data_IF_868065428495
#
_entry.id   IF_868065428495
#
_cell.length_a   1.000
_cell.length_b   1.000
_cell.length_c   1.000
_cell.angle_alpha   90.00
_cell.angle_beta   90.00
_cell.angle_gamma   90.00
#
_symmetry.space_group_name_H-M   'P 1'
#
loop_
_entity.id
_entity.type
_entity.pdbx_description
1 polymer ?
#
# COMPACT_ATOMS: atom_id res chain seq x y z
N UNK A 1 -17.28 20.04 4.38
CA UNK A 1 -18.05 18.66 4.06
C UNK A 1 -17.05 17.31 4.27
N UNK A 2 -17.58 17.00 5.57
CA UNK A 2 -17.17 15.92 6.20
C UNK A 2 -18.26 14.65 4.82
N UNK A 3 -18.05 14.61 3.61
CA UNK A 3 -17.95 13.60 2.58
C UNK A 3 -18.38 12.30 3.52
N UNK A 4 -19.64 11.63 3.60
CA UNK A 4 -19.97 10.49 3.81
C UNK A 4 -19.36 9.66 2.99
N UNK A 5 -18.55 8.35 3.27
CA UNK A 5 -17.91 7.23 2.42
C UNK A 5 -19.19 6.60 1.79
N UNK A 6 -18.81 6.17 0.71
CA UNK A 6 -20.14 5.45 0.07
C UNK A 6 -20.45 4.49 0.71
N UNK A 7 -21.35 4.30 0.76
CA UNK A 7 -22.03 2.79 1.79
C UNK A 7 -23.55 1.78 1.08
N UNK A 8 -23.86 1.12 1.70
CA UNK A 8 -25.19 0.33 1.07
C UNK A 8 -26.41 1.44 1.20
N UNK A 9 -26.61 3.02 2.10
CA UNK A 9 -27.61 3.72 1.89
C UNK A 9 -27.88 4.65 1.07
N UNK A 10 -26.34 4.62 0.22
CA UNK A 10 -26.67 5.62 -1.29
C UNK A 10 -27.14 4.56 -2.52
N UNK A 11 -27.62 3.01 -1.78
CA UNK A 11 -27.53 2.50 -3.03
C UNK A 11 -29.30 2.30 -3.03
N UNK A 12 -30.20 3.05 -2.29
CA UNK A 12 -31.31 4.11 -1.73
C UNK A 12 -32.08 4.47 -3.24
N UNK A 13 -32.72 4.07 -3.90
CA UNK A 13 -33.17 4.81 -5.26
C UNK A 13 -32.13 5.11 -6.51
N UNK A 14 -31.22 3.66 -6.48
CA UNK A 14 -30.47 3.00 -7.95
C UNK A 14 -31.76 2.39 -8.31
N UNK A 15 -32.41 2.50 -9.73
CA UNK A 15 -33.47 1.06 -9.94
C UNK A 15 -32.87 0.49 -11.09
N UNK A 16 -32.60 -0.81 -11.36
CA UNK A 16 -32.36 -1.48 -12.40
C UNK A 16 -30.70 -1.91 -12.43
N UNK A 17 -29.83 -1.92 -11.23
CA UNK A 17 -28.73 -1.95 -10.77
C UNK A 17 -28.22 -3.35 -12.23
N UNK A 18 -29.00 -4.43 -11.98
CA UNK A 18 -29.24 -5.36 -13.20
C UNK A 18 -28.74 -5.12 -14.12
N UNK A 19 -29.23 -3.93 -15.01
CA UNK A 19 -29.44 -3.91 -16.31
C UNK A 19 -27.89 -2.83 -16.16
N UNK A 20 -27.40 -2.16 -15.81
CA UNK A 20 -26.14 -1.23 -15.64
C UNK A 20 -24.99 -1.60 -15.50
N UNK A 21 -24.01 -0.68 -16.22
CA UNK A 21 -22.37 -0.84 -16.55
C UNK A 21 -21.87 0.01 -15.71
N UNK A 22 -21.44 -0.43 -14.59
CA UNK A 22 -20.48 0.21 -14.01
C UNK A 22 -19.05 0.89 -14.24
N UNK A 23 -18.59 1.65 -13.93
CA UNK A 23 -17.01 1.59 -14.05
C UNK A 23 -16.70 2.55 -12.57
N UNK A 24 -15.62 2.13 -12.34
CA UNK A 24 -14.90 3.05 -10.68
C UNK A 24 -13.86 2.73 -10.74
N UNK A 25 -13.31 4.01 -10.68
CA UNK A 25 -11.61 4.02 -10.13
C UNK A 25 -11.16 4.64 -8.87
N UNK A 26 -10.55 4.21 -8.30
CA UNK A 26 -10.04 4.78 -6.90
C UNK A 26 -8.92 4.04 -5.98
N UNK A 27 -9.04 4.74 -4.54
CA UNK A 27 -8.07 3.94 -4.09
C UNK A 27 -8.91 2.52 -3.58
N UNK A 28 -7.80 1.53 -3.30
CA UNK A 28 -8.67 -0.21 -3.26
C UNK A 28 -9.60 -0.34 -2.66
N UNK A 29 -10.09 0.37 -0.92
CA UNK A 29 -10.54 0.31 -0.12
C UNK A 29 -12.18 0.70 -0.61
N UNK A 30 -12.36 1.83 -1.69
CA UNK A 30 -13.31 2.06 -2.37
C UNK A 30 -13.51 1.58 -3.53
N UNK A 31 -12.51 0.88 -4.36
CA UNK A 31 -13.22 -0.34 -5.29
C UNK A 31 -13.75 -1.46 -4.88
N UNK A 32 -13.04 -1.74 -3.59
CA UNK A 32 -13.43 -3.31 -2.73
C UNK A 32 -14.98 -2.90 -2.59
N UNK A 33 -14.95 -1.83 -2.02
CA UNK A 33 -16.49 -1.07 -1.21
C UNK A 33 -17.96 -1.26 -3.04
N UNK A 34 -17.10 -0.88 -3.81
CA UNK A 34 -17.65 -0.31 -5.28
C UNK A 34 -18.23 -1.93 -5.76
N UNK A 35 -17.23 -3.10 -5.46
CA UNK A 35 -17.19 -4.45 -5.64
C UNK A 35 -18.40 -5.15 -4.99
N UNK A 36 -18.42 -4.80 -3.90
CA UNK A 36 -19.52 -5.22 -2.94
C UNK A 36 -20.95 -4.75 -3.33
N UNK A 37 -21.07 -3.55 -3.33
CA UNK A 37 -22.37 -2.88 -3.65
C UNK A 37 -23.04 -3.12 -4.64
N UNK A 38 -21.99 -3.05 -5.74
CA UNK A 38 -22.55 -3.32 -7.45
C UNK A 38 -22.10 -5.12 -8.42
N UNK A 39 -21.89 -5.69 -6.84
CA UNK A 39 -21.51 -6.96 -7.43
C UNK A 39 -23.47 -7.61 -8.29
N UNK A 40 -23.91 -7.24 -8.22
CA UNK A 40 -25.21 -7.98 -9.37
C UNK A 40 -25.59 -6.80 -10.74
N UNK A 41 -24.29 -5.83 -10.80
CA UNK A 41 -24.38 -4.91 -12.02
C UNK A 41 -24.25 -6.16 -13.22
N UNK A 42 -25.14 -5.45 -14.41
CA UNK A 42 -24.59 -6.64 -15.32
C UNK A 42 -23.57 -6.35 -15.82
N UNK A 43 -22.29 -5.18 -15.93
CA UNK A 43 -21.22 -5.30 -16.41
C UNK A 43 -20.48 -4.26 -15.24
N UNK A 44 -19.24 -4.85 -14.62
CA UNK A 44 -18.57 -4.59 -13.53
C UNK A 44 -17.58 -4.04 -14.14
N UNK A 45 -16.80 -2.53 -14.28
CA UNK A 45 -15.24 -2.67 -14.23
C UNK A 45 -14.42 -1.59 -13.31
N UNK A 46 -13.47 -2.07 -12.66
CA UNK A 46 -13.07 -1.65 -11.65
C UNK A 46 -11.42 -1.41 -11.82
N UNK A 47 -10.68 0.41 -11.64
CA UNK A 47 -9.30 0.24 -11.46
C UNK A 47 -9.15 1.14 -10.22
N UNK A 48 -7.87 -0.01 -9.24
CA UNK A 48 -7.71 0.47 -8.07
C UNK A 48 -6.24 0.70 -8.61
N UNK A 49 -6.18 2.34 -8.01
CA UNK A 49 -5.04 3.01 -8.01
C UNK A 49 -3.86 3.00 -6.85
N UNK A 50 -4.10 2.41 -5.79
CA UNK A 50 -3.71 2.17 -4.80
C UNK A 50 -3.79 0.45 -4.43
N UNK A 51 -2.46 -0.25 -4.05
CA UNK A 51 -2.36 -1.20 -3.77
C UNK A 51 -3.16 -1.91 -2.42
N UNK A 52 -4.54 -3.00 -2.73
CA UNK A 52 -4.99 -3.79 -1.39
C UNK A 52 -3.62 -4.08 -0.36
N UNK A 53 -3.77 -3.64 0.86
CA UNK A 53 -2.58 -4.51 2.08
C UNK A 53 -2.54 -5.73 1.56
N UNK A 54 -1.94 -6.28 1.29
CA UNK A 54 -1.54 -7.64 1.17
C UNK A 54 -1.69 -8.82 2.65
N UNK A 55 -2.56 -9.12 2.57
CA UNK A 55 -2.61 -10.15 3.88
C UNK A 55 -1.39 -10.88 4.17
N UNK A 56 -0.71 -10.51 4.78
CA UNK A 56 0.85 -10.92 5.13
C UNK A 56 0.52 -11.07 6.78
N UNK A 57 0.97 -12.32 6.79
CA UNK A 57 1.02 -13.01 8.13
C UNK A 57 2.04 -12.59 9.23
N UNK A 58 3.30 -11.89 8.44
CA UNK A 58 4.71 -10.93 8.96
C UNK A 58 4.01 -10.14 10.25
N UNK A 59 4.32 -10.77 11.25
CA UNK A 59 3.88 -10.30 12.63
C UNK A 59 5.54 -10.03 13.34
N UNK A 60 5.36 -8.80 14.28
CA UNK A 60 6.52 -8.45 14.75
C UNK A 60 7.18 -6.89 14.71
N UNK A 61 8.11 -6.33 15.06
CA UNK A 61 8.77 -5.48 14.71
C UNK A 61 10.43 -5.46 14.46
N UNK A 62 11.04 -4.48 14.05
CA UNK A 62 12.11 -4.44 13.50
C UNK A 62 12.59 -3.35 13.50
N UNK A 63 13.92 -2.87 13.62
CA UNK A 63 14.46 -1.45 13.89
C UNK A 63 15.03 -0.93 12.49
N UNK A 64 14.47 0.09 11.50
CA UNK A 64 14.98 0.89 10.33
C UNK A 64 15.93 1.44 10.92
N UNK A 65 16.95 1.47 10.16
CA UNK A 65 18.14 3.29 10.66
C UNK A 65 18.06 3.80 8.66
N UNK A 66 18.24 4.67 9.29
CA UNK A 66 18.36 5.67 8.74
C UNK A 66 19.55 6.37 7.89
N UNK A 67 20.04 6.13 7.32
CA UNK A 67 21.64 6.52 7.31
C UNK A 67 21.94 8.00 6.78
N UNK A 68 20.88 8.85 6.25
CA UNK A 68 21.12 10.26 5.72
C UNK A 68 20.65 10.88 6.95
N UNK A 69 19.13 10.83 8.05
CA UNK A 69 18.76 11.40 9.01
C UNK A 69 19.17 10.94 10.08
N UNK A 70 20.02 10.18 10.02
CA UNK A 70 20.76 9.43 11.05
C UNK A 70 19.70 9.19 12.41
N UNK A 71 18.48 8.57 11.84
CA UNK A 71 17.38 7.78 12.87
C UNK A 71 17.43 6.79 13.27
N UNK A 72 17.04 5.90 14.20
CA UNK A 72 16.42 4.68 14.18
C UNK A 72 15.56 4.53 15.01
N UNK A 73 14.27 4.29 14.17
CA UNK A 73 12.67 3.27 14.37
C UNK A 73 12.12 2.14 14.60
N UNK A 74 11.71 2.26 15.26
CA UNK A 74 10.77 0.78 15.39
C UNK A 74 9.43 0.56 14.10
N UNK A 75 9.99 -0.27 13.25
CA UNK A 75 8.51 -0.44 12.49
C UNK A 75 7.66 -1.89 12.78
N UNK A 76 6.64 -1.58 12.24
CA UNK A 76 6.03 -3.55 12.21
C UNK A 76 6.27 -3.82 10.61
N UNK A 77 6.54 -5.31 10.89
CA UNK A 77 6.13 -5.95 9.54
C UNK A 77 5.44 -6.29 9.01
N UNK A 78 5.07 -6.35 7.78
CA UNK A 78 3.79 -6.94 7.11
C UNK A 78 3.02 -5.67 6.68
N UNK A 79 3.59 -4.04 7.12
CA UNK A 79 3.41 -2.87 6.68
C UNK A 79 4.73 -2.53 5.33
N UNK A 80 4.14 -1.72 4.39
CA UNK A 80 4.79 -0.67 3.72
C UNK A 80 5.97 -0.27 4.66
N UNK A 81 7.53 0.21 4.08
CA UNK A 81 7.90 0.43 4.88
C UNK A 81 7.69 2.03 4.87
N UNK A 82 7.46 2.66 4.04
CA UNK A 82 7.15 4.06 3.44
C UNK A 82 5.63 4.31 4.07
N UNK A 83 4.60 3.32 4.71
CA UNK A 83 3.68 3.98 5.89
C UNK A 83 4.34 3.41 6.73
N UNK A 84 4.77 3.24 7.78
CA UNK A 84 5.29 2.93 8.61
C UNK A 84 6.43 4.05 8.53
N UNK A 85 6.73 4.47 8.02
CA UNK A 85 8.09 5.79 8.76
C UNK A 85 6.47 7.08 8.24
N UNK A 86 5.63 6.94 7.48
CA UNK A 86 4.74 8.26 7.67
C UNK A 86 3.88 7.94 9.01
N UNK A 87 3.89 7.22 9.32
CA UNK A 87 3.30 6.91 10.81
C UNK A 87 4.05 7.88 12.00
N UNK A 88 5.55 7.79 11.86
CA UNK A 88 6.45 8.33 13.16
C UNK A 88 6.73 9.51 12.40
N UNK A 89 5.80 10.26 11.69
CA UNK A 89 6.35 11.55 11.11
C UNK A 89 7.68 11.92 10.11
N UNK A 90 8.18 10.36 9.69
CA UNK A 90 9.45 10.51 8.66
C UNK A 90 8.27 10.95 6.91
N UNK A 91 8.88 11.71 6.23
CA UNK A 91 8.38 11.74 5.40
C UNK A 91 9.18 11.80 4.10
N UNK A 92 9.46 10.67 3.44
CA UNK A 92 10.54 10.05 2.79
C UNK A 92 9.95 10.70 1.37
N UNK A 93 10.63 10.95 -0.27
CA UNK A 93 9.83 11.47 -1.22
C UNK A 93 9.26 10.39 -1.51
N UNK A 94 7.81 10.41 -1.90
CA UNK A 94 7.24 8.98 -2.79
C UNK A 94 6.06 9.98 -3.55
N UNK A 95 5.33 8.86 -4.74
CA UNK A 95 4.50 9.19 -5.85
C UNK A 95 3.50 8.71 -5.79
N UNK A 96 3.29 7.55 -6.74
CA UNK A 96 2.52 6.53 -7.32
C UNK A 96 1.63 5.59 -5.58
N UNK A 97 2.20 5.28 -5.00
CA UNK A 97 2.38 4.54 -3.74
C UNK A 97 2.41 2.94 -4.13
N UNK A 98 3.06 2.76 -5.66
CA UNK A 98 2.14 1.31 -6.22
C UNK A 98 3.77 0.67 -6.81
N UNK A 99 4.81 1.05 -6.90
CA UNK A 99 5.67 0.24 -6.82
C UNK A 99 5.91 0.46 -8.48
N UNK A 100 5.95 1.60 -8.77
CA UNK A 100 5.73 2.26 -10.38
C UNK A 100 6.96 3.06 -10.83
N UNK A 101 6.58 4.64 -9.81
CA UNK A 101 7.15 5.59 -10.25
C UNK A 101 8.72 5.93 -9.67
N UNK A 102 9.25 4.87 -9.38
CA UNK A 102 10.70 4.75 -8.41
C UNK A 102 10.78 5.92 -7.87
N UNK A 103 9.73 7.05 -7.17
CA UNK A 103 10.44 8.19 -6.36
C UNK A 103 10.71 7.52 -5.07
N UNK A 104 9.90 6.74 -4.20
CA UNK A 104 10.16 6.33 -3.07
C UNK A 104 11.49 5.48 -2.79
N UNK A 105 12.06 5.34 -4.16
CA UNK A 105 13.30 4.48 -4.01
C UNK A 105 14.39 4.64 -3.59
N UNK A 106 15.00 4.27 -2.49
CA UNK A 106 16.24 4.32 -1.87
C UNK A 106 17.12 2.94 -2.18
N UNK A 107 18.49 3.01 -1.78
CA UNK A 107 19.12 2.22 -1.58
C UNK A 107 19.05 1.58 0.05
N UNK A 108 19.00 0.13 -0.12
CA UNK A 108 19.12 -0.78 0.95
C UNK A 108 20.36 -0.96 1.29
N UNK A 109 21.03 -1.21 2.22
CA UNK A 109 22.47 -1.09 3.00
C UNK A 109 22.48 -2.64 3.33
N UNK A 110 22.08 -3.00 4.03
CA UNK A 110 21.49 -4.31 4.69
C UNK A 110 20.32 -4.71 5.39
N UNK A 111 19.97 -5.83 5.51
CA UNK A 111 18.96 -6.06 6.00
C UNK A 111 17.91 -7.09 4.91
N UNK A 112 16.99 -7.84 5.47
CA UNK A 112 15.80 -8.86 4.13
C UNK A 112 14.35 -7.89 4.37
N UNK A 113 14.30 -7.74 3.01
CA UNK A 113 12.88 -6.82 2.92
C UNK A 113 11.86 -7.81 1.66
N UNK A 114 10.39 -7.87 1.90
CA UNK A 114 9.48 -8.64 1.59
C UNK A 114 8.34 -7.62 0.33
N UNK A 115 8.49 -7.68 -1.11
CA UNK A 115 7.68 -7.38 -1.79
C UNK A 115 6.52 -7.75 -1.16
N UNK A 116 5.09 -6.63 -1.48
CA UNK A 116 3.96 -7.06 -0.96
C UNK A 116 3.03 -7.45 -1.74
N UNK A 117 3.43 -6.81 -3.15
CA UNK A 117 2.74 -6.96 -4.29
C UNK A 117 2.89 -8.75 -4.85
N UNK A 118 3.98 -9.50 -4.71
CA UNK A 118 3.97 -10.64 -5.29
C UNK A 118 5.02 -11.53 -4.21
N UNK A 119 5.26 -11.34 -3.22
CA UNK A 119 5.64 -11.74 -1.96
C UNK A 119 7.57 -12.20 -2.25
N UNK A 120 7.82 -11.63 -3.20
CA UNK A 120 9.79 -11.46 -3.70
C UNK A 120 10.30 -11.22 -2.18
N UNK A 121 11.16 -12.14 -1.85
CA UNK A 121 12.34 -11.95 -0.69
C UNK A 121 13.57 -11.59 -0.96
N UNK A 122 14.33 -10.24 -0.60
CA UNK A 122 15.27 -9.52 -1.34
C UNK A 122 15.98 -9.04 0.17
N UNK A 123 17.26 -10.38 0.55
CA UNK A 123 18.20 -10.33 2.00
C UNK A 123 19.62 -9.69 1.10
N UNK A 124 19.92 -9.24 -0.06
CA UNK A 124 21.28 -8.60 -0.78
C UNK A 124 21.28 -7.34 -0.38
N UNK A 125 22.37 -7.35 0.29
CA UNK A 125 22.63 -5.99 0.21
C UNK A 125 23.16 -4.86 -0.79
N UNK A 126 23.03 -3.50 -0.77
CA UNK A 126 23.40 -2.57 -1.74
C UNK A 126 22.41 -2.54 -3.15
N UNK A 127 20.97 -3.36 -2.59
CA UNK A 127 19.73 -3.24 -3.74
C UNK A 127 19.10 -2.51 -3.31
N UNK A 128 18.54 -1.34 -4.95
CA UNK A 128 17.48 -0.67 -4.79
C UNK A 128 16.43 -0.80 -4.51
N UNK A 129 15.88 -0.21 -3.49
CA UNK A 129 14.38 -0.58 -2.65
C UNK A 129 13.33 0.35 -2.76
N UNK A 130 11.86 -0.26 -3.50
CA UNK A 130 10.79 0.78 -3.59
C UNK A 130 10.09 0.44 -1.76
N UNK A 131 10.44 1.87 -1.20
CA UNK A 131 9.88 1.58 0.06
C UNK A 131 8.03 1.36 0.29
N UNK A 132 7.70 2.14 -0.46
CA UNK A 132 6.26 1.99 -0.70
C UNK A 132 5.81 0.39 -1.02
N UNK A 133 6.12 -0.36 -1.62
CA UNK A 133 5.66 -1.96 -2.03
C UNK A 133 6.53 -2.46 -1.21
N UNK A 134 7.27 -2.69 -0.15
CA UNK A 134 7.89 -3.37 0.25
C UNK A 134 8.22 -3.50 1.89
N UNK A 135 8.38 -4.64 2.69
CA UNK A 135 8.22 -3.96 4.21
C UNK A 135 9.67 -5.33 4.72
N UNK A 136 9.83 -4.60 6.14
CA UNK A 136 11.06 -5.13 6.56
C UNK A 136 10.46 -6.44 6.90
N UNK A 137 11.93 -7.56 7.42
CA UNK A 137 11.85 -9.08 7.16
C UNK A 137 12.58 -8.73 8.51
N UNK A 138 13.96 -8.38 8.71
CA UNK A 138 14.78 -8.47 9.85
C UNK A 138 14.59 -6.37 10.11
N UNK A 139 16.22 -6.39 11.19
CA UNK A 139 16.61 -4.80 11.28
C UNK A 139 17.23 -4.57 9.76
N UNK A 140 16.90 -3.29 9.44
CA UNK A 140 17.24 -2.65 7.99
C UNK A 140 17.80 -1.42 8.17
N UNK A 141 18.71 -1.37 7.08
CA UNK A 141 19.60 0.10 7.55
C UNK A 141 19.52 0.44 5.36
N UNK A 142 19.15 1.67 5.44
CA UNK A 142 18.99 1.85 3.93
C UNK A 142 19.12 3.59 3.97
N UNK A 143 19.23 4.35 2.57
CA UNK A 143 19.93 5.56 2.37
C UNK A 143 19.14 6.57 2.61
N UNK A 144 18.03 6.80 3.93
CA UNK A 144 17.13 8.01 3.73
C UNK A 144 17.55 9.12 4.71
#
# INVERSE_FOLDING_TARGET
>A
DEGERLNQNHMSGLDQIENATVYACGPSGFVATVEQLFAHANTLKTEAFSMSPFANDDVGFVNITLTKSKKILTIPKGQSILASLEQQNVKPQHGCRMGICNKCACNKVEGSTKNLVNGAQNSEPGNFLKICVNTAQTDLIVDL
#
